data_IF_401429994028
#
_entry.id   IF_401429994028
#
_cell.length_a   1.000
_cell.length_b   1.000
_cell.length_c   1.000
_cell.angle_alpha   90.00
_cell.angle_beta   90.00
_cell.angle_gamma   90.00
#
_symmetry.space_group_name_H-M   'P 1'
#
loop_
_entity.id
_entity.type
_entity.pdbx_description
1 polymer ?
#
# COMPACT_ATOMS: atom_id res chain seq x y z
N UNK A 1 21.74 8.46 -6.87
CA UNK A 1 21.51 7.99 -6.03
C UNK A 1 19.55 6.90 -6.12
N UNK A 2 19.13 7.23 -7.44
CA UNK A 2 17.85 6.99 -7.63
C UNK A 2 18.25 5.57 -8.63
N UNK A 3 19.05 5.11 -9.39
CA UNK A 3 19.78 4.04 -9.90
C UNK A 3 19.48 3.00 -8.61
N UNK A 4 20.11 2.69 -7.76
CA UNK A 4 20.05 1.88 -6.42
C UNK A 4 18.38 1.62 -5.65
N UNK A 5 17.99 2.61 -6.13
CA UNK A 5 16.47 2.69 -5.92
C UNK A 5 15.47 2.03 -6.73
N UNK A 6 15.84 2.05 -7.58
CA UNK A 6 15.45 0.96 -9.08
C UNK A 6 15.82 -0.12 -8.77
N UNK A 7 16.92 -0.44 -9.09
CA UNK A 7 17.08 -1.88 -8.77
C UNK A 7 16.35 -2.39 -7.40
N UNK A 8 16.77 -1.88 -6.31
CA UNK A 8 16.28 -2.48 -4.94
C UNK A 8 14.81 -2.59 -5.26
N UNK A 9 13.72 -1.69 -6.07
CA UNK A 9 12.61 -1.70 -6.14
C UNK A 9 12.46 -2.97 -7.29
N UNK A 10 13.14 -3.49 -8.05
CA UNK A 10 13.14 -4.46 -9.22
C UNK A 10 13.17 -5.93 -8.10
N UNK A 11 14.26 -5.88 -7.41
CA UNK A 11 14.60 -7.13 -6.12
C UNK A 11 13.25 -7.67 -5.25
N UNK A 12 12.94 -5.87 -4.82
CA UNK A 12 11.19 -6.48 -4.04
C UNK A 12 10.30 -7.13 -4.96
N UNK A 13 9.91 -6.63 -6.00
CA UNK A 13 8.95 -7.12 -7.34
C UNK A 13 9.48 -8.73 -7.56
N UNK A 14 10.67 -8.94 -7.29
CA UNK A 14 10.81 -10.55 -7.42
C UNK A 14 10.62 -11.43 -6.40
N UNK A 15 9.81 -10.95 -5.35
CA UNK A 15 9.45 -11.45 -3.94
C UNK A 15 7.77 -12.30 -4.57
N UNK A 16 8.01 -13.37 -3.85
CA UNK A 16 6.72 -13.75 -3.81
C UNK A 16 5.52 -13.20 -3.46
N UNK A 17 3.79 -12.77 -4.40
CA UNK A 17 3.04 -12.21 -3.69
C UNK A 17 3.67 -10.59 -3.69
N UNK A 18 4.84 -10.25 -4.04
CA UNK A 18 4.38 -8.57 -4.42
C UNK A 18 4.37 -8.31 -6.06
N UNK A 19 2.96 -7.88 -5.56
CA UNK A 19 2.55 -6.92 -7.11
C UNK A 19 2.89 -5.54 -6.85
N UNK A 20 3.08 -4.81 -6.59
CA UNK A 20 3.63 -3.39 -6.46
C UNK A 20 4.71 -2.84 -5.82
N UNK A 21 5.06 -1.73 -5.43
CA UNK A 21 6.10 -1.67 -5.03
C UNK A 21 6.14 0.43 -5.15
N UNK A 22 5.97 0.96 -4.24
CA UNK A 22 6.26 2.27 -4.36
C UNK A 22 6.95 3.00 -3.43
N UNK A 23 7.98 4.16 -3.66
CA UNK A 23 8.95 4.75 -2.46
C UNK A 23 8.20 6.56 -2.87
N UNK A 24 8.14 7.00 -2.08
CA UNK A 24 7.76 8.35 -2.20
C UNK A 24 8.72 9.05 -0.84
N UNK A 25 8.98 10.64 -1.22
CA UNK A 25 9.25 11.54 0.20
C UNK A 25 7.52 12.01 0.94
N UNK A 26 8.16 12.30 2.22
CA UNK A 26 7.22 13.10 2.92
C UNK A 26 5.84 14.16 2.37
N UNK A 27 6.49 14.88 1.16
CA UNK A 27 4.98 15.54 0.31
C UNK A 27 4.68 14.96 -0.64
N UNK A 28 5.24 13.13 -0.92
CA UNK A 28 4.38 12.87 -2.38
C UNK A 28 5.56 12.76 -3.71
N UNK A 29 6.41 13.39 -3.04
CA UNK A 29 7.41 13.41 -4.45
C UNK A 29 7.85 11.93 -5.05
N UNK A 30 7.72 11.35 -6.12
CA UNK A 30 7.36 10.09 -6.35
C UNK A 30 9.15 9.66 -6.69
N UNK A 31 9.75 8.47 -6.17
CA UNK A 31 11.39 8.18 -6.38
C UNK A 31 11.36 7.20 -7.19
N UNK A 32 10.50 6.06 -7.08
CA UNK A 32 10.27 4.84 -7.95
C UNK A 32 9.18 4.40 -7.47
N UNK A 33 8.45 3.61 -8.29
CA UNK A 33 6.69 2.58 -8.47
C UNK A 33 7.18 1.88 -9.64
N UNK A 34 6.64 0.76 -9.52
CA UNK A 34 6.49 -0.65 -9.74
C UNK A 34 5.19 -1.24 -9.95
N UNK A 35 4.88 -2.17 -10.79
CA UNK A 35 3.98 -3.38 -10.89
C UNK A 35 2.31 -2.05 -10.14
N UNK A 36 1.34 -2.64 -9.63
CA UNK A 36 0.07 -1.90 -9.23
C UNK A 36 0.42 -0.86 -8.53
N UNK A 37 1.03 -0.87 -8.73
CA UNK A 37 1.22 0.95 -7.86
C UNK A 37 2.06 1.88 -8.46
N UNK A 38 2.72 1.34 -9.89
CA UNK A 38 3.43 2.51 -10.68
C UNK A 38 2.32 3.74 -10.88
N UNK A 39 1.15 3.73 -11.04
CA UNK A 39 0.23 5.13 -10.62
C UNK A 39 1.02 6.24 -9.92
N UNK A 40 1.41 7.59 -10.52
CA UNK A 40 1.78 8.73 -9.52
C UNK A 40 0.64 8.78 -8.69
N UNK A 41 -0.55 8.88 -9.28
CA UNK A 41 -1.31 9.40 -8.10
C UNK A 41 -1.50 8.42 -6.72
N UNK A 42 -0.94 7.53 -6.39
CA UNK A 42 -0.79 6.78 -5.59
C UNK A 42 0.26 7.46 -4.51
N UNK A 43 1.65 8.24 -4.83
CA UNK A 43 2.56 8.79 -3.93
C UNK A 43 2.01 9.32 -3.37
N UNK A 44 1.02 10.30 -3.73
CA UNK A 44 0.51 11.33 -2.75
C UNK A 44 -0.56 10.86 -1.92
N UNK A 45 -1.05 9.86 -2.08
CA UNK A 45 -2.36 9.62 -0.73
C UNK A 45 -1.28 8.81 0.02
N UNK A 46 -0.35 7.77 -0.50
CA UNK A 46 0.35 7.17 0.46
C UNK A 46 1.01 7.69 1.66
N UNK A 47 1.93 8.91 1.57
CA UNK A 47 2.79 9.70 1.94
C UNK A 47 1.87 10.50 3.03
N UNK A 48 0.68 11.05 2.19
CA UNK A 48 -0.34 12.00 3.31
C UNK A 48 -1.02 10.43 4.30
N UNK A 49 -0.85 9.65 3.97
CA UNK A 49 -2.02 8.23 4.86
C UNK A 49 -0.74 8.35 5.94
N UNK A 50 0.74 8.04 5.82
CA UNK A 50 1.83 7.88 6.18
C UNK A 50 1.91 9.20 7.62
N UNK A 51 1.51 10.04 6.98
CA UNK A 51 2.06 11.49 7.49
C UNK A 51 0.78 11.15 8.74
N UNK A 52 -0.37 11.07 8.60
CA UNK A 52 -1.86 11.34 9.24
C UNK A 52 -1.38 9.80 10.81
N UNK A 53 -0.86 9.15 10.07
CA UNK A 53 -0.51 8.08 11.22
C UNK A 53 0.40 8.13 12.00
N UNK A 54 1.41 8.97 11.42
CA UNK A 54 2.23 9.32 12.45
C UNK A 54 2.21 10.32 13.52
N UNK A 55 1.34 11.47 12.98
CA UNK A 55 0.63 12.11 13.90
C UNK A 55 0.09 11.96 14.47
N UNK A 56 -0.67 10.35 14.78
CA UNK A 56 -1.59 9.57 15.90
C UNK A 56 -0.65 9.51 16.61
N UNK A 57 0.07 8.73 16.88
CA UNK A 57 1.31 8.57 17.21
C UNK A 57 2.64 8.91 17.24
N UNK A 58 3.04 9.89 17.56
CA UNK A 58 4.11 10.65 17.52
C UNK A 58 5.58 10.38 18.44
N UNK A 59 5.12 9.24 19.29
CA UNK A 59 6.04 8.59 20.33
C UNK A 59 6.75 7.55 19.52
N UNK A 60 5.81 6.67 18.49
CA UNK A 60 6.30 5.77 17.93
C UNK A 60 7.09 5.92 16.61
N UNK A 61 8.86 6.22 16.53
CA UNK A 61 9.60 6.58 15.80
C UNK A 61 9.33 5.64 13.97
N UNK A 62 8.53 4.87 13.80
CA UNK A 62 8.14 3.65 12.73
C UNK A 62 6.73 3.70 12.72
N UNK A 63 5.75 4.02 12.38
CA UNK A 63 4.42 3.56 12.13
C UNK A 63 4.10 2.83 11.53
N UNK A 64 3.57 1.71 10.60
CA UNK A 64 3.27 1.14 9.95
C UNK A 64 1.64 0.93 9.43
N UNK A 65 1.42 1.30 7.90
CA UNK A 65 -0.18 1.69 7.81
C UNK A 65 -0.22 -0.01 7.08
N UNK A 66 -1.74 -0.93 7.73
CA UNK A 66 -2.28 -1.95 6.84
C UNK A 66 -3.38 -1.86 6.32
N UNK A 67 -3.74 -1.67 4.97
CA UNK A 67 -5.15 -1.51 4.20
C UNK A 67 -5.37 -3.38 3.73
N UNK A 68 -6.31 -3.79 4.47
CA UNK A 68 -6.65 -5.04 3.82
C UNK A 68 -7.73 -4.71 2.48
N UNK A 69 -7.83 -5.14 1.51
CA UNK A 69 -8.79 -5.64 0.28
C UNK A 69 -9.65 -6.58 0.46
N UNK A 70 -10.93 -6.40 0.35
CA UNK A 70 -11.71 -7.91 -0.72
C UNK A 70 -12.12 -6.79 -1.25
N UNK A 71 -12.16 -7.65 -2.69
CA UNK A 71 -12.55 -7.41 -3.87
C UNK A 71 -14.12 -7.46 -4.30
N UNK A 72 -14.87 -7.18 -2.92
CA UNK A 72 -16.51 -7.09 -3.76
C UNK A 72 -16.18 -5.93 -3.53
N UNK A 73 -17.02 -6.16 -5.19
CA UNK A 73 -16.99 -4.37 -5.81
C UNK A 73 -18.46 -4.22 -5.27
N UNK A 74 -18.57 -2.58 -5.11
CA UNK A 74 -19.88 -2.12 -5.02
C UNK A 74 -20.45 -1.79 -6.16
N UNK A 75 -20.86 -3.02 -6.77
CA UNK A 75 -22.49 -3.07 -7.24
C UNK A 75 -23.54 -2.82 -6.81
N UNK A 76 -23.96 -0.98 -7.09
CA UNK A 76 -24.53 -0.23 -6.01
C UNK A 76 -26.08 -1.09 -5.88
N UNK A 77 -26.51 -0.95 -4.66
CA UNK A 77 -27.81 -1.31 -4.66
C UNK A 77 -27.96 -1.52 -2.99
N UNK A 78 -28.41 -1.08 -2.16
CA UNK A 78 -29.68 -1.78 -1.20
C UNK A 78 -28.95 -2.30 0.10
N UNK A 79 -29.71 -2.10 0.87
CA UNK A 79 -28.86 -3.11 2.47
C UNK A 79 -29.39 -4.35 2.14
N UNK A 80 -29.23 -5.41 2.47
CA UNK A 80 -30.03 -7.10 2.54
C UNK A 80 -28.90 -7.62 3.95
N UNK A 81 -29.82 -7.63 5.27
CA UNK A 81 -29.28 -8.75 6.25
C UNK A 81 -29.53 -9.81 5.29
N UNK A 82 -28.95 -10.72 5.09
CA UNK A 82 -29.25 -12.12 5.17
C UNK A 82 -27.56 -12.89 5.04
N UNK A 83 -27.87 -13.85 6.30
CA UNK A 83 -26.41 -14.50 6.72
C UNK A 83 -26.36 -15.66 5.55
N UNK A 84 -25.39 -15.83 4.66
CA UNK A 84 -24.88 -16.36 3.73
C UNK A 84 -23.18 -16.92 4.38
N UNK A 85 -22.82 -18.29 4.15
CA UNK A 85 -22.15 -19.07 4.75
C UNK A 85 -21.32 -19.05 3.41
N UNK A 86 -20.43 -17.49 2.51
CA UNK A 86 -18.99 -17.71 1.33
C UNK A 86 -17.79 -18.30 1.74
N UNK A 87 -18.08 -20.09 1.65
CA UNK A 87 -16.55 -20.32 1.43
C UNK A 87 -15.87 -19.98 0.17
N UNK A 88 -15.69 -18.24 0.08
CA UNK A 88 -15.11 -17.89 -0.57
C UNK A 88 -13.04 -18.07 -0.60
N UNK A 89 -12.41 -18.92 -1.44
CA UNK A 89 -11.25 -18.51 -1.80
C UNK A 89 -10.74 -17.02 -1.91
N UNK A 90 -10.90 -16.28 -1.05
CA UNK A 90 -10.60 -14.64 -1.56
C UNK A 90 -8.96 -14.32 -1.90
N UNK A 91 -9.06 -13.75 -2.64
CA UNK A 91 -7.47 -13.20 -2.72
C UNK A 91 -7.35 -12.10 -1.90
N UNK A 92 -6.64 -12.43 -0.91
CA UNK A 92 -6.94 -11.25 -0.17
C UNK A 92 -6.11 -10.52 -0.48
N UNK A 93 -5.93 -9.35 -0.85
CA UNK A 93 -4.71 -8.40 -1.10
C UNK A 93 -5.24 -6.98 -0.45
N UNK A 94 -3.17 -6.98 0.19
CA UNK A 94 -3.02 -5.89 1.53
C UNK A 94 -1.62 -4.95 1.13
N UNK A 95 -2.47 -3.51 1.31
CA UNK A 95 -0.88 -2.72 0.96
C UNK A 95 -0.37 -2.34 1.69
N UNK A 96 0.41 -2.66 2.23
CA UNK A 96 1.89 -2.38 3.53
C UNK A 96 2.22 -0.68 3.39
N UNK A 97 2.44 -0.15 4.22
CA UNK A 97 2.82 1.44 4.11
C UNK A 97 3.83 1.36 5.44
N UNK A 98 5.00 2.02 5.36
CA UNK A 98 5.61 2.02 6.34
C UNK A 98 6.49 3.07 6.16
N UNK A 99 6.75 4.68 6.60
CA UNK A 99 7.58 5.94 6.78
C UNK A 99 8.39 5.77 8.04
N UNK A 100 9.45 6.17 7.39
CA UNK A 100 11.05 6.48 8.85
C UNK A 100 10.94 8.06 8.77
N UNK A 101 9.99 9.17 8.61
CA UNK A 101 10.31 10.24 8.67
C UNK A 101 10.53 11.07 7.31
N UNK A 102 11.23 10.66 6.16
CA UNK A 102 12.26 10.97 5.61
C UNK A 102 11.78 10.23 4.40
N UNK A 103 11.55 8.80 4.15
CA UNK A 103 11.34 8.14 2.99
C UNK A 103 9.54 7.17 3.46
N UNK A 104 9.15 7.49 2.80
CA UNK A 104 7.46 6.35 2.93
C UNK A 104 7.80 5.12 1.57
N UNK A 105 7.68 3.73 2.25
CA UNK A 105 7.88 2.70 1.34
C UNK A 105 6.18 1.82 1.02
N UNK A 106 5.08 2.11 0.58
CA UNK A 106 4.90 0.94 0.12
C UNK A 106 4.54 -0.42 -0.94
N UNK A 107 4.38 -1.27 0.02
CA UNK A 107 4.03 -2.92 -0.86
C UNK A 107 2.86 -2.90 -1.02
N UNK A 108 2.10 -3.54 -2.11
CA UNK A 108 1.04 -4.46 -2.77
C UNK A 108 0.97 -5.47 -2.68
N UNK A 109 0.80 -6.31 -1.78
CA UNK A 109 0.85 -8.15 -1.48
C UNK A 109 -0.38 -8.88 -2.08
N UNK A 110 -0.53 -9.45 -2.93
CA UNK A 110 -1.89 -10.27 -3.29
C UNK A 110 -1.19 -12.00 -3.09
N UNK A 111 -2.36 -12.75 -2.89
CA UNK A 111 -2.11 -14.10 -2.13
C UNK A 111 -2.89 -14.70 -3.21
#
# INVERSE_FOLDING_TARGET
>A
MEKRMEECAEEIMTERNVCGVLCTDINGALFVARGTLASPDCAGVISQLANRAASQEPSLRSLAVSLSGSSNSPTASSASLTKNKSVANQAESKLLIRSNGVITIAIHLSK
#
